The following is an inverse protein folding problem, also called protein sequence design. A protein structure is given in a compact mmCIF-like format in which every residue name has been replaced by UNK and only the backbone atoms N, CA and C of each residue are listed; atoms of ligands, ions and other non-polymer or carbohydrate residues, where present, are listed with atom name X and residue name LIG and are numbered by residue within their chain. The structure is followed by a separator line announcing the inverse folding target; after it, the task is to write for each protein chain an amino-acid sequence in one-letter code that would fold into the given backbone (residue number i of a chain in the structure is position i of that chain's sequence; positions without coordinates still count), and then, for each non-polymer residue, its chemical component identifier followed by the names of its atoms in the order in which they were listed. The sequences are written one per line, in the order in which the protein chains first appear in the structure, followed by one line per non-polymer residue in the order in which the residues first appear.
data_IF_439705563638
#
_entry.id   IF_439705563638
#
_cell.length_a   1.000
_cell.length_b   1.000
_cell.length_c   1.000
_cell.angle_alpha   90.00
_cell.angle_beta   90.00
_cell.angle_gamma   90.00
#
_symmetry.space_group_name_H-M   'P 1'
#
loop_
_entity.id
_entity.type
_entity.pdbx_description
1 polymer ?
#
# COMPACT_ATOMS: atom_id res chain seq x y z
N UNK A 1 29.19 -34.86 46.04
CA UNK A 1 29.11 -34.92 44.44
C UNK A 1 28.83 -33.09 44.00
N UNK A 2 30.16 -32.96 44.08
CA UNK A 2 30.23 -31.33 43.17
C UNK A 2 30.11 -31.55 41.92
N UNK A 3 29.13 -31.04 41.34
CA UNK A 3 28.76 -30.17 40.42
C UNK A 3 29.37 -28.78 39.57
N UNK A 4 30.37 -28.73 38.94
CA UNK A 4 30.80 -27.44 39.12
C UNK A 4 30.23 -26.81 37.91
N UNK A 5 29.96 -25.90 37.96
CA UNK A 5 28.77 -24.87 36.40
C UNK A 5 30.17 -23.85 35.98
N UNK A 6 30.73 -24.43 34.72
CA UNK A 6 31.85 -23.53 34.39
C UNK A 6 31.00 -22.61 33.46
N UNK A 7 30.76 -21.51 33.10
CA UNK A 7 30.29 -20.26 32.02
C UNK A 7 31.03 -20.73 30.96
N UNK A 8 30.02 -20.65 29.83
CA UNK A 8 30.55 -20.63 28.42
C UNK A 8 30.74 -19.48 27.97
N UNK A 9 32.00 -19.03 27.19
CA UNK A 9 32.69 -18.27 26.53
C UNK A 9 32.03 -17.74 25.34
N UNK A 10 31.09 -16.46 25.25
CA UNK A 10 31.25 -15.70 23.98
C UNK A 10 32.32 -15.27 23.63
N UNK A 11 32.90 -15.78 22.07
CA UNK A 11 33.20 -15.15 21.37
C UNK A 11 33.20 -13.41 20.25
N UNK A 12 34.31 -12.82 21.36
CA UNK A 12 34.64 -11.34 20.88
C UNK A 12 34.55 -11.89 19.19
N UNK A 13 34.05 -11.01 18.78
CA UNK A 13 34.04 -10.76 17.07
C UNK A 13 34.71 -9.41 16.60
N UNK A 14 36.14 -8.62 16.51
CA UNK A 14 36.98 -7.60 16.28
C UNK A 14 36.67 -7.04 14.77
N UNK A 15 35.63 -6.20 14.53
CA UNK A 15 35.69 -6.04 13.15
C UNK A 15 36.28 -4.61 13.13
N UNK A 16 37.68 -5.13 12.26
CA UNK A 16 38.44 -3.97 11.66
C UNK A 16 38.42 -3.38 10.73
N UNK A 17 37.60 -2.31 10.93
CA UNK A 17 37.81 -1.16 9.68
C UNK A 17 38.87 -0.23 9.30
N UNK A 18 39.14 -0.59 7.99
CA UNK A 18 39.95 0.03 7.37
C UNK A 18 39.94 1.76 6.88
N UNK A 19 40.98 2.36 7.42
CA UNK A 19 40.32 4.13 6.72
C UNK A 19 40.34 3.88 5.10
N UNK A 20 39.39 4.59 4.47
CA UNK A 20 39.33 4.66 3.37
C UNK A 20 39.64 6.47 3.14
N UNK A 21 41.20 6.62 2.88
CA UNK A 21 41.78 8.14 2.75
C UNK A 21 41.21 8.01 1.35
N UNK A 22 40.29 8.83 0.38
CA UNK A 22 40.14 9.72 -0.70
C UNK A 22 39.22 10.52 -0.45
N UNK A 23 39.95 11.98 -1.11
CA UNK A 23 39.05 13.53 -1.02
C UNK A 23 38.44 13.34 -1.98
N UNK A 24 36.98 13.85 -2.00
CA UNK A 24 36.21 14.18 -3.25
C UNK A 24 35.58 15.33 -2.72
N UNK A 25 35.21 16.92 -2.60
CA UNK A 25 34.57 17.57 -2.01
C UNK A 25 33.03 17.79 -2.84
N UNK A 26 32.05 17.64 -1.76
CA UNK A 26 30.55 18.11 -2.09
C UNK A 26 30.56 19.45 -1.44
N UNK A 27 30.16 20.56 -1.56
CA UNK A 27 29.87 21.85 -1.22
C UNK A 27 28.29 21.72 -0.79
N UNK A 28 28.21 21.57 0.07
CA UNK A 28 26.77 21.33 0.78
C UNK A 28 26.35 22.68 0.67
N UNK A 29 25.08 22.99 0.08
CA UNK A 29 24.55 24.12 -0.26
C UNK A 29 23.04 24.00 0.54
N UNK A 30 22.89 23.50 2.17
CA UNK A 30 21.18 24.33 2.21
C UNK A 30 21.31 25.79 2.48
N UNK A 31 20.28 25.66 1.69
CA UNK A 31 19.92 27.43 1.84
C UNK A 31 18.37 27.47 2.78
N UNK A 32 18.77 27.85 3.57
CA UNK A 32 17.90 28.05 4.69
C UNK A 32 17.21 29.35 4.52
N UNK A 33 15.90 30.04 4.09
CA UNK A 33 15.16 30.87 4.12
C UNK A 33 14.41 31.09 5.24
N UNK A 34 15.31 32.00 6.24
CA UNK A 34 14.72 33.05 7.17
C UNK A 34 14.37 34.05 6.50
N UNK A 35 12.29 34.72 7.36
CA UNK A 35 11.79 35.93 6.74
C UNK A 35 12.45 36.98 7.69
N UNK A 36 12.92 38.07 7.31
CA UNK A 36 12.82 39.29 7.95
C UNK A 36 12.05 40.48 7.18
N UNK A 37 10.97 40.94 8.15
CA UNK A 37 10.57 41.94 7.61
C UNK A 37 11.12 43.42 8.51
N UNK A 38 11.03 44.45 7.08
CA UNK A 38 11.63 45.51 7.35
C UNK A 38 12.30 46.80 6.38
N UNK A 39 11.05 47.67 6.32
CA UNK A 39 11.12 48.82 5.30
C UNK A 39 12.44 49.12 4.74
N UNK A 40 12.64 50.43 3.81
CA UNK A 40 12.21 51.22 3.14
C UNK A 40 12.71 51.49 1.76
N UNK A 41 12.34 52.25 0.66
CA UNK A 41 12.27 52.51 -0.68
C UNK A 41 14.04 53.36 -0.96
N UNK A 42 14.09 52.69 -2.07
CA UNK A 42 14.44 53.73 -3.44
C UNK A 42 14.75 52.74 -4.72
N UNK A 43 14.25 53.58 -5.83
CA UNK A 43 13.67 52.94 -7.03
C UNK A 43 15.46 53.11 -7.57
N UNK A 44 15.79 51.93 -8.10
CA UNK A 44 16.96 52.03 -9.49
C UNK A 44 16.74 50.86 -10.62
N UNK A 45 16.83 51.39 -11.49
CA UNK A 45 16.43 50.44 -12.90
C UNK A 45 17.28 49.12 -13.16
N UNK A 46 16.45 48.04 -12.79
CA UNK A 46 17.09 46.85 -13.06
C UNK A 46 16.29 46.60 -14.48
N UNK A 47 16.87 46.29 -15.32
CA UNK A 47 16.60 45.79 -16.81
C UNK A 47 16.10 44.17 -16.73
N UNK A 48 15.12 43.37 -17.18
CA UNK A 48 14.09 42.44 -16.96
C UNK A 48 15.29 41.34 -17.39
N UNK A 49 15.90 40.53 -16.35
CA UNK A 49 16.69 39.41 -16.77
C UNK A 49 15.48 38.36 -17.55
N UNK A 50 16.07 37.85 -18.11
CA UNK A 50 15.98 36.80 -19.26
C UNK A 50 15.29 35.27 -17.83
N UNK A 51 14.45 35.57 -17.27
CA UNK A 51 14.23 34.43 -16.41
C UNK A 51 13.79 33.33 -17.76
N UNK A 52 15.00 32.36 -17.55
CA UNK A 52 14.75 31.11 -18.01
C UNK A 52 13.62 30.81 -17.51
N UNK A 53 12.88 29.74 -18.07
CA UNK A 53 11.46 29.12 -17.75
C UNK A 53 12.11 27.46 -16.97
N UNK A 54 12.40 28.10 -15.31
CA UNK A 54 12.12 26.66 -14.70
C UNK A 54 11.02 25.64 -15.45
N UNK A 55 11.68 24.62 -16.28
CA UNK A 55 10.64 23.56 -16.88
C UNK A 55 9.46 23.46 -15.68
N UNK A 56 8.37 24.23 -15.80
CA UNK A 56 7.71 23.78 -14.56
C UNK A 56 7.43 22.36 -15.15
N UNK A 57 7.83 21.33 -14.24
CA UNK A 57 7.69 19.81 -14.12
C UNK A 57 6.14 19.82 -14.60
N UNK A 58 5.50 19.27 -15.65
CA UNK A 58 4.50 19.15 -15.95
C UNK A 58 4.06 17.97 -14.96
N UNK A 59 3.57 18.21 -13.68
CA UNK A 59 3.18 16.95 -13.07
C UNK A 59 2.51 16.40 -13.09
N UNK A 60 3.45 15.29 -14.22
CA UNK A 60 2.20 13.94 -15.14
C UNK A 60 1.17 13.68 -13.90
N UNK A 61 -0.05 13.88 -14.59
CA UNK A 61 -1.03 13.21 -13.77
C UNK A 61 -1.45 11.81 -13.94
N UNK A 62 -2.29 11.41 -12.90
CA UNK A 62 -2.07 9.72 -12.91
C UNK A 62 -3.60 9.51 -13.31
N UNK A 63 -4.25 8.65 -13.74
CA UNK A 63 -4.87 7.10 -14.18
C UNK A 63 -5.08 6.01 -13.62
N UNK A 64 -6.42 5.47 -13.60
CA UNK A 64 -6.62 3.80 -13.40
C UNK A 64 -6.96 3.45 -14.15
N UNK A 65 -5.97 2.18 -14.91
CA UNK A 65 -5.73 1.64 -16.19
C UNK A 65 -6.18 0.37 -16.15
N UNK A 66 -6.21 -0.07 -15.28
CA UNK A 66 -7.01 -1.97 -14.67
C UNK A 66 -7.33 -1.89 -13.54
N UNK A 67 -8.43 -2.77 -12.85
CA UNK A 67 -8.71 -3.26 -11.89
C UNK A 67 -9.45 -4.95 -12.23
N UNK A 68 -9.28 -5.09 -10.51
CA UNK A 68 -9.55 -6.58 -10.41
C UNK A 68 -9.91 -6.75 -8.92
N UNK A 69 -10.82 -7.60 -8.72
CA UNK A 69 -11.35 -8.29 -7.54
C UNK A 69 -11.15 -9.70 -7.26
N UNK A 70 -11.30 -10.36 -6.00
CA UNK A 70 -11.15 -11.52 -5.88
C UNK A 70 -11.75 -12.05 -4.29
N UNK A 71 -12.94 -12.77 -4.02
CA UNK A 71 -13.44 -13.38 -2.91
C UNK A 71 -13.58 -14.48 -2.90
N UNK A 72 -13.63 -15.03 -1.36
CA UNK A 72 -13.39 -16.64 -0.84
C UNK A 72 -14.63 -17.16 -1.30
N UNK A 73 -14.75 -18.67 -1.48
CA UNK A 73 -15.84 -19.52 -1.82
C UNK A 73 -16.81 -19.40 -1.18
N UNK A 74 -16.52 -19.43 0.50
CA UNK A 74 -17.17 -19.63 1.72
C UNK A 74 -18.44 -18.28 1.34
N UNK A 75 -19.57 -18.45 1.38
CA UNK A 75 -20.94 -17.78 1.40
C UNK A 75 -21.33 -17.75 2.69
N UNK A 76 -21.81 -16.97 4.10
CA UNK A 76 -22.33 -16.98 4.71
C UNK A 76 -24.24 -15.95 4.80
N UNK A 77 -24.91 -16.68 5.18
CA UNK A 77 -26.11 -16.16 4.56
C UNK A 77 -26.80 -15.62 6.07
N UNK A 78 -27.79 -14.37 6.00
CA UNK A 78 -28.11 -14.39 7.39
C UNK A 78 -29.03 -15.52 8.03
N UNK A 79 -29.64 -16.30 6.95
CA UNK A 79 -30.54 -17.96 7.83
C UNK A 79 -29.40 -18.73 8.54
N UNK A 80 -27.98 -18.33 7.96
CA UNK A 80 -27.02 -19.23 8.40
C UNK A 80 -26.47 -18.56 10.02
N UNK A 81 -26.64 -17.11 10.03
CA UNK A 81 -26.49 -16.55 11.46
C UNK A 81 -27.75 -16.67 11.98
N UNK A 82 -28.51 -16.71 11.63
CA UNK A 82 -30.13 -16.87 12.72
C UNK A 82 -29.69 -18.40 13.44
N UNK A 83 -28.75 -19.01 12.85
CA UNK A 83 -28.11 -20.68 13.43
C UNK A 83 -27.29 -20.56 14.29
N UNK A 84 -26.75 -19.61 14.32
CA UNK A 84 -26.06 -19.28 15.67
C UNK A 84 -26.20 -18.54 17.00
N UNK A 85 -27.01 -17.15 16.47
CA UNK A 85 -26.88 -16.21 17.06
C UNK A 85 -28.44 -15.78 17.29
N UNK A 86 -28.68 -15.36 18.19
CA UNK A 86 -30.34 -14.22 17.99
C UNK A 86 -30.67 -13.46 17.24
N UNK A 87 -30.76 -13.39 16.05
CA UNK A 87 -31.31 -12.53 14.78
C UNK A 87 -31.96 -13.33 13.72
N UNK A 88 -32.23 -12.05 12.30
CA UNK A 88 -32.80 -12.47 11.43
C UNK A 88 -31.86 -11.77 10.60
N UNK A 89 -32.57 -12.52 9.10
CA UNK A 89 -32.61 -11.66 7.61
C UNK A 89 -32.83 -9.91 8.13
N UNK A 90 -34.22 -9.94 8.55
CA UNK A 90 -35.42 -8.62 8.10
C UNK A 90 -34.40 -7.70 8.93
N UNK A 91 -34.16 -8.03 10.41
CA UNK A 91 -33.28 -7.40 11.58
C UNK A 91 -31.53 -6.86 11.07
N UNK A 92 -30.96 -8.02 10.25
CA UNK A 92 -29.40 -7.31 9.90
C UNK A 92 -29.77 -6.17 8.40
N UNK A 93 -30.53 -6.83 7.24
CA UNK A 93 -30.72 -6.41 6.69
C UNK A 93 -31.19 -4.51 6.35
N UNK A 94 -31.95 -4.59 7.23
CA UNK A 94 -32.60 -3.19 7.36
C UNK A 94 -31.48 -2.48 7.95
N UNK A 95 -31.06 -2.67 8.58
CA UNK A 95 -30.03 -2.23 9.93
C UNK A 95 -28.55 -1.66 9.01
N UNK A 96 -27.95 -2.59 7.78
CA UNK A 96 -27.15 -2.94 7.45
C UNK A 96 -26.46 -2.94 5.83
N UNK A 97 -27.96 -3.23 5.43
CA UNK A 97 -28.04 -3.89 3.66
C UNK A 97 -27.43 -4.84 3.74
N UNK A 98 -26.40 -5.96 4.18
CA UNK A 98 -26.20 -6.92 4.15
C UNK A 98 -26.80 -7.99 4.16
N UNK A 99 -27.16 -9.06 3.29
CA UNK A 99 -27.83 -10.35 3.44
C UNK A 99 -26.93 -11.42 3.36
N UNK A 100 -25.54 -11.25 2.66
CA UNK A 100 -24.90 -12.63 2.82
C UNK A 100 -23.10 -12.15 2.61
N UNK A 101 -22.10 -13.05 3.68
CA UNK A 101 -20.85 -12.38 3.19
C UNK A 101 -19.91 -13.54 3.02
N UNK A 102 -18.63 -12.76 2.31
CA UNK A 102 -17.70 -13.99 2.34
C UNK A 102 -16.55 -13.88 3.03
N UNK A 103 -16.57 -15.59 3.76
CA UNK A 103 -15.45 -15.61 4.67
C UNK A 103 -14.31 -16.79 3.88
N UNK A 104 -12.63 -16.19 4.39
CA UNK A 104 -12.15 -17.38 3.92
C UNK A 104 -12.52 -18.66 4.92
N UNK A 105 -12.23 -19.52 4.21
CA UNK A 105 -12.60 -21.24 4.71
C UNK A 105 -11.31 -22.41 4.23
N UNK A 106 -10.89 -23.15 5.15
CA UNK A 106 -9.99 -24.04 5.03
C UNK A 106 -8.64 -23.66 4.76
N UNK A 107 -8.01 -23.97 3.14
CA UNK A 107 -6.70 -23.37 2.91
C UNK A 107 -6.74 -21.91 2.05
N UNK A 108 -7.59 -21.10 2.14
CA UNK A 108 -7.91 -19.82 1.21
C UNK A 108 -7.28 -19.04 2.41
N UNK A 109 -6.40 -17.94 1.71
CA UNK A 109 -5.58 -17.13 2.49
C UNK A 109 -5.57 -15.50 1.75
N UNK A 110 -5.47 -14.63 2.20
CA UNK A 110 -5.34 -13.36 1.83
C UNK A 110 -4.63 -12.73 1.10
N UNK A 111 -3.33 -13.56 1.09
CA UNK A 111 -2.45 -13.18 0.03
C UNK A 111 -2.90 -13.69 -1.81
N UNK A 112 -3.40 -14.84 -1.07
CA UNK A 112 -3.66 -15.95 -2.48
C UNK A 112 -4.95 -15.10 -2.87
N UNK A 113 -6.13 -14.18 -2.13
CA UNK A 113 -6.85 -13.11 -2.96
C UNK A 113 -6.53 -12.21 -3.53
N UNK A 114 -5.65 -11.77 -2.61
CA UNK A 114 -4.52 -9.96 -3.44
C UNK A 114 -4.05 -10.61 -4.72
N UNK A 115 -3.38 -11.69 -4.50
CA UNK A 115 -2.37 -12.24 -6.23
C UNK A 115 -3.74 -12.43 -7.28
N UNK A 116 -5.02 -12.75 -6.87
CA UNK A 116 -5.42 -13.36 -7.66
C UNK A 116 -6.32 -11.73 -8.61
N UNK A 117 -6.73 -10.91 -7.70
CA UNK A 117 -7.20 -9.59 -7.86
C UNK A 117 -6.21 -8.69 -8.92
N UNK A 118 -5.11 -8.82 -8.03
CA UNK A 118 -3.48 -8.27 -8.80
C UNK A 118 -3.51 -8.70 -10.36
N UNK A 119 -3.91 -9.80 -10.64
CA UNK A 119 -3.72 -10.42 -11.82
C UNK A 119 -4.84 -10.31 -12.53
N UNK A 120 -5.93 -10.06 -12.15
CA UNK A 120 -7.03 -9.65 -13.00
C UNK A 120 -7.02 -8.05 -13.19
N UNK A 121 -6.95 -7.33 -12.76
CA UNK A 121 -5.88 -5.63 -12.93
C UNK A 121 -4.94 -5.37 -13.56
N UNK A 122 -3.80 -6.25 -13.77
CA UNK A 122 -3.13 -6.24 -14.82
C UNK A 122 -3.12 -6.71 -15.91
N UNK A 123 -4.22 -7.75 -15.91
CA UNK A 123 -4.84 -8.44 -17.20
C UNK A 123 -5.84 -7.36 -18.16
N UNK A 124 -6.43 -6.77 -17.12
CA UNK A 124 -7.20 -6.19 -17.61
C UNK A 124 -6.26 -4.54 -17.93
N UNK A 125 -5.33 -4.16 -17.80
CA UNK A 125 -4.68 -2.83 -18.13
C UNK A 125 -3.80 -3.47 -19.59
N UNK A 126 -3.28 -5.21 -19.83
CA UNK A 126 -2.58 -5.91 -20.43
C UNK A 126 -0.95 -4.84 -20.26
N UNK A 127 -0.81 -5.31 -18.96
CA UNK A 127 0.45 -5.17 -18.45
C UNK A 127 1.01 -6.31 -17.87
N UNK A 128 2.35 -6.66 -17.99
CA UNK A 128 3.23 -7.80 -17.27
C UNK A 128 3.51 -8.10 -16.08
N UNK A 129 3.31 -8.74 -15.26
CA UNK A 129 3.96 -8.42 -13.70
C UNK A 129 5.59 -7.42 -13.71
N UNK A 130 6.80 -8.07 -14.92
CA UNK A 130 7.75 -7.37 -14.78
C UNK A 130 8.13 -6.36 -15.08
N UNK A 131 6.91 -5.27 -15.37
CA UNK A 131 6.85 -4.07 -16.22
C UNK A 131 6.20 -3.05 -15.03
N UNK A 132 6.11 -4.45 -13.57
CA UNK A 132 5.81 -2.95 -12.57
C UNK A 132 7.05 -2.52 -11.89
N UNK A 133 6.79 -1.46 -11.03
CA UNK A 133 7.81 -0.31 -10.56
C UNK A 133 7.19 -0.68 -9.20
N UNK A 134 6.08 -0.64 -8.35
CA UNK A 134 5.63 -0.79 -7.33
C UNK A 134 4.61 -1.56 -6.61
N UNK A 135 4.76 -2.26 -5.99
CA UNK A 135 3.14 -3.15 -5.13
C UNK A 135 3.08 -2.31 -3.91
N UNK A 136 1.72 -1.82 -3.76
CA UNK A 136 1.08 -1.49 -2.40
C UNK A 136 0.09 -2.77 -2.09
N UNK A 137 -0.01 -2.92 -0.60
CA UNK A 137 -0.66 -4.15 -0.08
C UNK A 137 -1.32 -3.26 1.36
N UNK A 138 -2.00 -2.56 0.93
CA UNK A 138 -3.12 -1.82 1.86
C UNK A 138 -4.33 -3.09 2.67
N UNK A 139 -3.85 -3.03 4.11
CA UNK A 139 -4.03 -4.75 4.60
C UNK A 139 -4.05 -3.92 6.10
N UNK A 140 -5.34 -4.42 7.08
CA UNK A 140 -5.05 -4.43 8.43
C UNK A 140 -5.66 -5.49 8.93
N UNK A 141 -5.18 -6.76 7.95
CA UNK A 141 -5.16 -8.27 8.74
C UNK A 141 -4.24 -9.22 7.96
N UNK A 142 -2.81 -8.74 7.91
CA UNK A 142 -1.98 -9.49 7.23
C UNK A 142 -1.36 -10.90 7.76
N UNK A 143 -0.76 -11.63 6.71
CA UNK A 143 -1.10 -13.02 7.07
C UNK A 143 0.61 -13.00 7.82
N UNK A 144 1.48 -12.47 7.26
CA UNK A 144 2.40 -12.26 8.37
C UNK A 144 3.09 -10.74 8.94
N UNK A 145 3.91 -10.90 10.06
CA UNK A 145 4.18 -9.84 10.97
C UNK A 145 5.31 -8.32 9.51
N UNK A 146 6.38 -9.41 8.69
CA UNK A 146 6.91 -9.08 7.85
C UNK A 146 6.63 -8.74 6.55
N UNK A 147 5.24 -8.29 6.03
CA UNK A 147 4.22 -7.72 5.04
C UNK A 147 4.05 -8.80 3.84
N UNK A 148 3.03 -8.56 3.59
CA UNK A 148 2.18 -9.13 2.61
C UNK A 148 2.81 -8.87 1.06
N UNK A 149 2.95 -7.26 0.64
CA UNK A 149 2.91 -7.04 -0.48
C UNK A 149 4.54 -7.87 -1.05
N UNK A 150 5.82 -8.41 -0.49
CA UNK A 150 6.85 -8.81 -1.11
C UNK A 150 6.42 -10.66 -1.43
N UNK A 151 5.52 -11.07 -0.83
CA UNK A 151 4.85 -12.49 -1.07
C UNK A 151 4.24 -12.23 -2.66
N UNK A 152 3.17 -11.04 -2.75
CA UNK A 152 2.07 -11.01 -3.79
C UNK A 152 3.31 -10.74 -4.87
N UNK A 153 4.59 -9.93 -5.15
CA UNK A 153 5.25 -9.66 -5.98
C UNK A 153 5.81 -11.27 -6.18
N UNK A 154 6.06 -12.02 -5.28
CA UNK A 154 6.94 -13.62 -5.80
C UNK A 154 5.69 -14.37 -6.47
N UNK A 155 4.77 -14.21 -6.21
CA UNK A 155 3.70 -15.43 -6.52
C UNK A 155 3.20 -14.59 -7.78
N UNK A 156 3.14 -13.58 -8.18
CA UNK A 156 2.76 -12.81 -9.50
C UNK A 156 3.97 -13.16 -10.59
N UNK A 157 5.39 -13.57 -9.95
CA UNK A 157 6.60 -14.13 -10.86
C UNK A 157 7.46 -12.73 -11.18
N UNK A 158 7.35 -11.74 -10.43
CA UNK A 158 7.80 -10.43 -11.23
C UNK A 158 9.12 -10.63 -10.75
N UNK A 159 10.01 -10.73 -11.77
CA UNK A 159 11.59 -10.71 -11.91
C UNK A 159 12.64 -9.73 -11.51
N UNK A 160 12.10 -8.58 -11.99
CA UNK A 160 13.00 -7.38 -11.75
C UNK A 160 12.69 -6.91 -10.41
N UNK A 161 12.09 -7.60 -9.55
CA UNK A 161 12.24 -7.27 -7.93
C UNK A 161 11.10 -5.94 -7.76
N UNK A 162 10.44 -5.11 -8.53
CA UNK A 162 9.68 -4.13 -7.85
C UNK A 162 9.75 -3.83 -6.37
N UNK A 163 9.42 -2.52 -6.41
CA UNK A 163 9.71 -2.23 -4.77
C UNK A 163 8.02 -2.72 -4.34
N UNK A 164 7.93 -3.17 -3.18
CA UNK A 164 6.86 -3.82 -2.69
C UNK A 164 7.00 -3.83 -1.27
N UNK A 165 5.62 -2.94 -0.44
CA UNK A 165 5.34 -2.76 1.10
C UNK A 165 3.82 -2.82 1.03
N UNK A 166 3.49 -2.90 2.72
CA UNK A 166 2.43 -2.52 2.70
C UNK A 166 1.92 -1.54 3.99
N UNK A 167 0.73 -0.98 3.73
CA UNK A 167 -0.16 0.44 4.35
C UNK A 167 -1.01 -0.70 5.29
N UNK A 168 -0.85 0.02 6.64
CA UNK A 168 -1.82 -0.12 7.52
C UNK A 168 -2.55 0.90 7.83
N UNK A 169 -3.45 1.06 7.11
CA UNK A 169 -4.64 2.03 7.78
C UNK A 169 -5.76 2.03 7.83
N UNK A 170 -6.38 1.18 8.47
CA UNK A 170 -8.14 0.15 8.48
C UNK A 170 -8.39 0.49 7.11
N UNK A 171 -9.62 0.97 6.66
CA UNK A 171 -10.94 1.19 5.87
C UNK A 171 -10.00 2.05 4.85
N UNK A 172 -9.68 3.07 5.76
CA UNK A 172 -8.71 3.83 5.03
C UNK A 172 -7.56 3.30 4.15
N UNK A 173 -6.99 2.49 4.09
CA UNK A 173 -5.55 1.93 3.70
C UNK A 173 -5.56 2.14 1.62
N UNK A 174 -6.99 2.25 1.30
CA UNK A 174 -7.14 1.56 -0.29
C UNK A 174 -6.90 3.25 -0.71
N UNK A 175 -7.66 4.16 -0.04
CA UNK A 175 -7.71 5.82 -0.38
C UNK A 175 -6.47 6.35 -0.36
N UNK A 176 -5.72 6.09 0.81
CA UNK A 176 -4.39 6.26 1.17
C UNK A 176 -3.24 5.22 0.35
N UNK A 177 -3.18 4.43 -0.17
CA UNK A 177 -2.45 3.46 -1.38
C UNK A 177 -2.86 4.38 -2.52
N UNK A 178 -3.94 4.29 -2.69
CA UNK A 178 -3.94 5.32 -4.03
C UNK A 178 -3.19 6.83 -4.37
N UNK A 179 -3.53 7.79 -3.34
CA UNK A 179 -2.79 8.76 -2.98
C UNK A 179 -1.25 8.65 -2.73
N UNK A 180 -0.98 7.44 -2.02
CA UNK A 180 0.48 7.00 -2.30
C UNK A 180 1.05 6.72 -3.56
N UNK A 181 0.22 6.04 -4.69
CA UNK A 181 0.76 5.38 -6.30
C UNK A 181 0.87 7.10 -6.47
N UNK A 182 0.20 7.88 -6.66
CA UNK A 182 0.05 9.19 -6.94
C UNK A 182 1.02 10.42 -6.80
N UNK A 183 1.78 9.91 -5.61
CA UNK A 183 2.55 10.66 -5.09
C UNK A 183 4.17 9.99 -6.09
N UNK A 184 4.14 8.88 -5.96
CA UNK A 184 4.99 8.01 -6.53
C UNK A 184 5.31 8.34 -7.83
N UNK A 185 3.90 8.33 -8.85
CA UNK A 185 4.13 9.08 -10.43
C UNK A 185 4.74 9.94 -10.51
N UNK A 186 4.15 11.06 -9.76
CA UNK A 186 4.23 12.44 -9.77
C UNK A 186 5.55 13.20 -9.64
N UNK A 187 6.22 12.26 -8.20
CA UNK A 187 8.01 12.40 -7.69
C UNK A 187 9.26 11.47 -8.19
N UNK A 188 8.38 9.90 -8.35
CA UNK A 188 9.40 9.56 -8.27
C UNK A 188 9.38 8.73 -9.13
N UNK A 189 9.24 8.76 -10.73
CA UNK A 189 9.18 8.72 -11.54
C UNK A 189 8.31 7.13 -12.05
N UNK A 190 7.81 6.73 -11.24
CA UNK A 190 7.01 5.38 -11.45
C UNK A 190 6.48 5.22 -12.29
N UNK A 191 6.18 4.31 -12.89
CA UNK A 191 5.02 4.08 -14.42
C UNK A 191 4.09 3.40 -13.94
N UNK A 192 4.25 2.20 -13.33
CA UNK A 192 3.09 0.77 -13.33
C UNK A 192 3.15 0.75 -11.91
N UNK A 193 1.91 0.95 -11.07
CA UNK A 193 2.18 1.25 -9.41
C UNK A 193 0.76 0.48 -9.28
N UNK A 194 0.98 -0.82 -8.75
CA UNK A 194 -0.02 -1.78 -8.53
C UNK A 194 -0.78 -1.27 -7.02
N UNK A 195 -2.01 -0.94 -6.80
CA UNK A 195 -2.38 -0.65 -5.11
C UNK A 195 -3.31 -1.78 -5.17
N UNK A 196 -2.92 -2.61 -3.87
CA UNK A 196 -4.22 -4.15 -3.89
C UNK A 196 -4.93 -3.43 -2.19
N UNK A 197 -5.89 -3.67 -2.07
CA UNK A 197 -6.72 -3.23 -0.49
C UNK A 197 -7.01 -4.87 -0.34
N UNK A 198 -6.54 -5.22 0.78
CA UNK A 198 -7.66 -6.93 0.93
C UNK A 198 -7.49 -6.88 2.65
N UNK A 199 -8.75 -7.59 2.67
CA UNK A 199 -8.72 -7.93 4.35
C UNK A 199 -9.43 -9.16 4.73
N UNK A 200 -9.36 -9.47 5.72
CA UNK A 200 -9.60 -10.80 6.35
C UNK A 200 -10.13 -11.46 8.11
N UNK A 201 -11.17 -9.65 7.65
CA UNK A 201 -12.22 -9.35 9.13
C UNK A 201 -12.51 -10.56 9.97
N UNK A 202 -13.36 -11.62 9.03
CA UNK A 202 -13.62 -12.57 9.58
C UNK A 202 -12.67 -13.38 10.93
N UNK A 203 -11.51 -13.02 10.66
CA UNK A 203 -10.43 -13.87 11.61
C UNK A 203 -10.92 -13.53 12.91
N UNK A 204 -11.04 -12.15 13.22
CA UNK A 204 -10.79 -11.26 14.42
C UNK A 204 -12.73 -11.10 14.50
N UNK A 205 -13.29 -11.39 14.02
CA UNK A 205 -14.84 -11.60 14.37
C UNK A 205 -15.42 -12.66 15.47
N UNK A 206 -15.78 -12.04 16.73
CA UNK A 206 -16.68 -12.91 17.29
C UNK A 206 -17.88 -13.39 17.20
N UNK A 207 -17.82 -14.68 16.58
CA UNK A 207 -19.62 -15.32 15.78
C UNK A 207 -20.49 -15.27 16.84
N UNK A 208 -20.45 -15.29 18.19
CA UNK A 208 -21.24 -15.19 19.11
C UNK A 208 -21.41 -14.01 19.69
N UNK A 209 -21.05 -12.58 19.44
CA UNK A 209 -21.83 -11.60 19.46
C UNK A 209 -22.29 -11.44 18.04
N UNK A 210 -23.40 -11.26 17.90
CA UNK A 210 -24.90 -11.02 17.31
C UNK A 210 -24.20 -9.31 16.10
N UNK A 211 -23.90 -8.26 17.74
CA UNK A 211 -23.61 -6.90 17.36
C UNK A 211 -22.44 -6.58 15.74
N UNK A 212 -21.36 -7.59 16.08
CA UNK A 212 -20.67 -7.56 14.96
C UNK A 212 -20.42 -8.67 14.31
N UNK A 213 -20.77 -9.86 14.27
CA UNK A 213 -20.67 -10.88 13.58
C UNK A 213 -21.33 -11.10 12.06
N UNK A 214 -22.35 -9.75 12.13
CA UNK A 214 -23.03 -9.66 10.97
C UNK A 214 -23.12 -8.55 10.30
N UNK A 215 -21.56 -8.31 10.21
CA UNK A 215 -20.87 -6.98 9.83
C UNK A 215 -19.87 -7.06 8.43
N UNK A 216 -18.95 -8.10 9.33
CA UNK A 216 -17.57 -8.22 8.60
C UNK A 216 -17.74 -9.21 7.37
N UNK A 217 -16.59 -9.70 6.10
CA UNK A 217 -16.35 -10.05 5.12
C UNK A 217 -15.39 -9.76 4.55
N UNK A 218 -14.32 -10.51 4.31
CA UNK A 218 -13.19 -11.16 3.47
C UNK A 218 -12.84 -10.60 2.24
N UNK A 219 -12.31 -9.94 1.47
CA UNK A 219 -12.33 -9.77 0.09
C UNK A 219 -10.77 -9.14 -0.34
N UNK A 220 -10.70 -9.13 -1.67
CA UNK A 220 -9.32 -8.30 -2.15
C UNK A 220 -9.60 -7.72 -3.51
N UNK A 221 -9.38 -6.78 -3.55
CA UNK A 221 -9.20 -6.05 -4.58
C UNK A 221 -8.20 -5.21 -5.48
N UNK A 222 -8.11 -4.31 -6.05
CA UNK A 222 -6.39 -4.16 -7.21
C UNK A 222 -6.88 -2.81 -8.02
N UNK A 223 -6.20 -2.32 -8.10
CA UNK A 223 -6.23 -1.04 -9.19
C UNK A 223 -4.43 -1.09 -9.61
N UNK A 224 -4.42 -1.21 -11.14
CA UNK A 224 -3.22 -0.35 -11.53
C UNK A 224 -3.57 1.24 -11.93
N UNK A 225 -2.33 1.68 -11.70
CA UNK A 225 -1.93 3.25 -12.06
C UNK A 225 -0.69 3.47 -12.56
N UNK A 226 -1.12 4.64 -13.45
CA UNK A 226 -0.33 4.77 -14.55
C UNK A 226 0.20 6.23 -14.86
N UNK A 227 1.06 7.07 -15.31
CA UNK A 227 1.18 8.51 -15.33
C UNK A 227 -0.11 8.88 -16.92
N UNK A 228 -0.25 10.13 -16.67
CA UNK A 228 -1.75 10.60 -17.45
C UNK A 228 -0.76 11.89 -18.04
N UNK A 229 -1.30 11.87 -19.58
CA UNK A 229 -0.02 13.45 -19.79
C UNK A 229 -0.95 14.66 -19.98
N UNK A 230 -2.48 14.33 -19.95
CA UNK A 230 -3.57 15.71 -20.50
C UNK A 230 -4.34 15.80 -19.34
N UNK A 231 -4.71 14.44 -18.33
CA UNK A 231 -5.63 15.20 -17.73
C UNK A 231 -5.36 13.96 -16.00
N UNK A 232 -5.03 14.57 -14.89
CA UNK A 232 -5.09 13.66 -13.65
C UNK A 232 -6.56 12.97 -13.22
N UNK A 233 -6.87 11.64 -13.26
CA UNK A 233 -7.66 11.15 -13.47
C UNK A 233 -8.10 10.40 -12.20
N UNK A 234 -6.91 10.93 -10.97
CA UNK A 234 -7.15 10.52 -9.58
C UNK A 234 -8.37 10.60 -8.86
N UNK A 235 -9.03 11.76 -9.25
CA UNK A 235 -10.00 12.00 -8.86
C UNK A 235 -11.54 12.58 -9.51
N UNK A 236 -11.45 12.21 -10.80
CA UNK A 236 -12.01 12.38 -11.98
C UNK A 236 -13.16 11.57 -11.89
N UNK A 237 -14.30 11.67 -10.88
CA UNK A 237 -15.83 11.78 -11.26
C UNK A 237 -16.28 12.11 -11.82
#
# INVERSE_FOLDING_TARGET
MHLGSSPLSVPHFKVRVKPLNTAIGFSAKVVCFGNIEGAEKHASTVSPSSQSPIPRLVSKGCKLVGCGSAVPALQISNDDLSKMVDTNDEWISVRTGIRRRRVLSGKDNLTSLAVEAARKALEMAKVDPDDLDLILMCTSTPEDLFGSAPQIQKQLGCKTNPLSYDITAACSGFVLGLISAACHIRGGGFNNVLVIGADALSRYVDWTDRGTCILFGDAAGAILVQPATVRDGLFGF
#
